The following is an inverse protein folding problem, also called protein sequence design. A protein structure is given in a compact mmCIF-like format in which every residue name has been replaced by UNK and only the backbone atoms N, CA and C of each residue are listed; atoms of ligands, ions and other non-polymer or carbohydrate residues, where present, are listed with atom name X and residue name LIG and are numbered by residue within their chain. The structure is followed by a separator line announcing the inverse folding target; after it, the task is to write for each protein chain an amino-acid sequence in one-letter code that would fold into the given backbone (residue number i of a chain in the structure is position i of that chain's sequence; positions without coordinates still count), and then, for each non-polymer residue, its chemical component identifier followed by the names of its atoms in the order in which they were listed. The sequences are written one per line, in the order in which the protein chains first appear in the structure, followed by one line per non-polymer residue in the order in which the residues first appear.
data_IF_065579897202
#
_entry.id   IF_065579897202
#
_cell.length_a   1.000
_cell.length_b   1.000
_cell.length_c   1.000
_cell.angle_alpha   90.00
_cell.angle_beta   90.00
_cell.angle_gamma   90.00
#
_symmetry.space_group_name_H-M   'P 1'
#
loop_
_entity.id
_entity.type
_entity.pdbx_description
1 polymer ?
#
# COMPACT_ATOMS: atom_id res chain seq x y z
N UNK A 1 -12.38 25.53 9.06
CA UNK A 1 -13.43 24.49 8.06
C UNK A 1 -14.32 24.95 7.25
N UNK A 2 -14.15 25.63 5.93
CA UNK A 2 -15.09 26.64 5.56
C UNK A 2 -14.94 25.61 4.28
N UNK A 3 -16.76 25.86 3.41
CA UNK A 3 -16.51 25.33 2.24
C UNK A 3 -16.58 23.79 1.58
N UNK A 4 -16.93 23.11 3.12
CA UNK A 4 -17.31 21.69 2.35
C UNK A 4 -18.89 21.87 2.83
N UNK A 5 -19.25 20.74 1.60
CA UNK A 5 -20.81 20.51 1.49
C UNK A 5 -21.41 19.39 2.96
N UNK A 6 -22.50 18.99 2.91
CA UNK A 6 -23.04 18.72 4.00
C UNK A 6 -22.72 17.49 4.38
N UNK A 7 -22.29 16.68 2.95
CA UNK A 7 -21.69 15.12 2.76
C UNK A 7 -20.26 14.92 3.04
N UNK A 8 -19.60 16.06 3.02
CA UNK A 8 -18.11 16.22 2.89
C UNK A 8 -18.44 16.80 4.45
N UNK A 9 -19.09 17.29 4.98
CA UNK A 9 -18.80 17.98 6.88
C UNK A 9 -19.37 16.26 7.85
N UNK A 10 -20.22 15.51 6.93
CA UNK A 10 -20.22 14.23 8.20
C UNK A 10 -19.00 13.43 7.59
N UNK A 11 -18.49 13.53 6.55
CA UNK A 11 -17.14 12.28 6.59
C UNK A 11 -16.19 12.81 7.48
N UNK A 12 -15.88 14.39 7.01
CA UNK A 12 -15.07 14.61 8.68
C UNK A 12 -15.18 14.73 9.41
N UNK A 13 -16.37 14.56 9.87
CA UNK A 13 -16.87 14.42 11.35
C UNK A 13 -16.77 13.34 11.73
N UNK A 14 -17.58 12.63 11.39
CA UNK A 14 -17.77 10.85 11.84
C UNK A 14 -16.22 10.28 12.90
N UNK A 15 -16.82 9.71 13.27
CA UNK A 15 -15.96 8.95 14.95
C UNK A 15 -16.60 7.59 15.24
N UNK A 16 -15.82 6.74 15.72
CA UNK A 16 -16.08 5.71 16.41
C UNK A 16 -16.33 4.74 15.87
N UNK A 17 -16.12 4.57 14.46
CA UNK A 17 -16.32 3.49 13.09
C UNK A 17 -15.42 3.56 12.07
N UNK A 18 -15.02 2.44 11.41
CA UNK A 18 -14.45 2.79 10.42
C UNK A 18 -15.15 3.33 9.36
N UNK A 19 -14.82 4.00 8.17
CA UNK A 19 -15.46 4.92 7.51
C UNK A 19 -15.07 4.90 6.08
N UNK A 20 -16.45 4.86 5.09
CA UNK A 20 -16.02 4.58 3.47
C UNK A 20 -16.37 6.40 2.96
N UNK A 21 -15.93 6.60 2.21
CA UNK A 21 -16.35 7.56 1.34
C UNK A 21 -16.44 7.49 -0.07
N UNK A 22 -17.56 7.14 -0.84
CA UNK A 22 -17.42 6.91 -2.19
C UNK A 22 -17.57 8.47 -2.96
N UNK A 23 -17.20 8.62 -3.66
CA UNK A 23 -16.72 10.09 -4.32
C UNK A 23 -16.03 10.03 -5.34
N UNK A 24 -17.02 9.84 -7.15
CA UNK A 24 -16.17 10.33 -7.87
C UNK A 24 -15.46 11.55 -8.86
N UNK A 25 -15.14 11.41 -9.71
CA UNK A 25 -14.45 12.66 -10.01
C UNK A 25 -14.37 13.72 -9.76
N UNK A 26 -13.31 14.59 -9.10
CA UNK A 26 -13.66 16.27 -8.55
C UNK A 26 -14.51 16.65 -7.43
N UNK A 27 -14.87 15.59 -6.96
CA UNK A 27 -15.79 15.75 -5.50
C UNK A 27 -15.48 16.11 -4.24
N UNK A 28 -13.79 16.05 -4.52
CA UNK A 28 -12.92 16.76 -3.00
C UNK A 28 -12.78 15.21 -2.12
N UNK A 29 -12.32 14.05 -3.12
CA UNK A 29 -11.87 13.29 -1.92
C UNK A 29 -10.61 13.37 -1.05
N UNK A 30 -10.01 14.09 -1.95
CA UNK A 30 -8.52 14.20 -1.20
C UNK A 30 -8.77 15.59 -0.17
N UNK A 31 -9.69 16.53 -0.30
CA UNK A 31 -9.67 17.03 0.26
C UNK A 31 -10.33 16.92 1.63
N UNK A 32 -11.61 15.84 1.81
CA UNK A 32 -12.04 15.27 2.76
C UNK A 32 -10.86 14.29 3.57
N UNK A 33 -10.32 13.54 2.57
CA UNK A 33 -8.82 13.06 3.80
C UNK A 33 -8.25 14.18 4.21
N UNK A 34 -7.66 15.22 3.69
CA UNK A 34 -6.72 15.93 4.58
C UNK A 34 -7.61 16.61 5.70
N UNK A 35 -8.78 17.52 5.42
CA UNK A 35 -9.92 17.45 6.56
C UNK A 35 -9.94 17.25 7.80
N UNK A 36 -10.38 15.93 7.03
CA UNK A 36 -10.75 14.98 8.30
C UNK A 36 -9.61 14.98 9.33
N UNK A 37 -7.76 14.58 8.85
CA UNK A 37 -6.35 15.00 9.56
C UNK A 37 -6.59 15.97 10.29
N UNK A 38 -6.84 17.19 9.25
CA UNK A 38 -7.05 18.56 10.40
C UNK A 38 -7.48 18.21 11.48
N UNK A 39 -8.70 17.76 11.41
CA UNK A 39 -9.63 18.15 12.29
C UNK A 39 -9.58 17.23 13.77
N UNK A 40 -8.77 15.72 13.31
CA UNK A 40 -8.31 15.05 14.13
C UNK A 40 -6.73 16.06 15.19
N UNK A 41 -6.13 16.29 14.66
CA UNK A 41 -5.40 16.97 14.84
C UNK A 41 -5.55 18.31 15.61
N UNK A 42 -6.60 18.85 15.51
CA UNK A 42 -7.43 19.80 16.35
C UNK A 42 -8.06 19.68 17.56
N UNK A 43 -8.54 18.22 17.37
CA UNK A 43 -9.06 17.46 18.63
C UNK A 43 -8.16 16.55 19.49
N UNK A 44 -6.96 17.05 19.26
CA UNK A 44 -5.47 16.75 20.42
C UNK A 44 -4.99 15.40 19.97
N UNK A 45 -5.47 14.46 18.97
CA UNK A 45 -5.07 13.14 18.36
C UNK A 45 -3.53 13.32 18.24
N UNK A 46 -2.61 13.07 18.88
CA UNK A 46 -1.44 12.25 18.67
C UNK A 46 -0.98 12.49 17.30
N UNK A 47 0.10 13.21 16.69
CA UNK A 47 0.26 13.00 14.92
C UNK A 47 0.61 11.86 14.92
N UNK A 48 1.42 11.31 15.38
CA UNK A 48 1.92 10.04 15.66
C UNK A 48 1.32 8.67 15.28
N UNK A 49 -0.27 9.04 15.56
CA UNK A 49 -1.07 7.63 16.21
C UNK A 49 -1.94 7.88 14.70
N UNK A 50 -1.82 8.91 14.04
CA UNK A 50 -2.79 8.98 12.38
C UNK A 50 -1.83 8.56 11.36
N UNK A 51 -1.72 7.30 10.75
CA UNK A 51 -1.17 7.02 9.52
C UNK A 51 -2.13 7.86 7.98
N UNK A 52 -1.53 7.86 6.94
CA UNK A 52 -2.35 9.08 5.73
C UNK A 52 -1.48 8.06 4.67
N UNK A 53 -2.47 7.16 3.81
CA UNK A 53 -1.47 6.62 2.61
C UNK A 53 -2.13 6.83 1.22
N UNK A 54 -1.45 7.01 0.42
CA UNK A 54 -1.82 7.72 -0.88
C UNK A 54 -1.07 6.81 -2.20
N UNK A 55 -1.08 7.19 -3.02
CA UNK A 55 -0.65 5.89 -4.60
C UNK A 55 0.48 6.96 -5.09
N UNK A 56 0.33 8.45 -4.55
CA UNK A 56 1.95 9.00 -5.33
C UNK A 56 2.40 9.75 -4.57
N UNK A 57 3.47 10.03 -4.28
CA UNK A 57 4.36 11.05 -3.42
C UNK A 57 4.22 12.41 -3.49
N UNK A 58 3.56 12.74 -5.19
CA UNK A 58 2.89 13.96 -5.25
C UNK A 58 1.98 14.60 -4.26
N UNK A 59 1.02 13.10 -4.43
CA UNK A 59 -0.53 13.39 -3.59
C UNK A 59 -0.24 13.63 -2.16
N UNK A 60 0.57 12.35 -1.63
CA UNK A 60 1.70 12.64 -0.27
C UNK A 60 1.96 14.21 0.28
N UNK A 61 2.91 14.70 -0.79
CA UNK A 61 3.39 16.04 -0.98
C UNK A 61 2.44 16.95 -0.89
N UNK A 62 1.44 17.15 -1.68
CA UNK A 62 0.40 18.06 -1.70
C UNK A 62 -0.83 17.89 -0.18
N UNK A 63 -0.67 16.56 0.13
CA UNK A 63 -1.55 16.48 0.91
C UNK A 63 -1.13 17.50 1.95
N UNK A 64 0.52 16.89 2.65
CA UNK A 64 0.99 17.59 3.90
C UNK A 64 1.35 19.11 3.54
N UNK A 65 1.30 19.73 2.76
CA UNK A 65 1.23 21.31 2.61
C UNK A 65 -0.16 21.82 2.66
N UNK A 66 -0.84 21.22 2.74
CA UNK A 66 -2.24 21.42 2.58
C UNK A 66 -2.62 20.94 3.94
N UNK A 67 -2.66 20.34 5.07
CA UNK A 67 -2.42 20.28 6.43
C UNK A 67 -1.77 21.47 6.67
N UNK A 68 -0.57 21.43 6.52
CA UNK A 68 0.57 22.62 7.47
C UNK A 68 -0.60 23.65 6.75
N UNK A 69 -1.30 23.93 6.20
CA UNK A 69 -1.79 25.12 5.88
C UNK A 69 -3.59 25.24 6.89
N UNK A 70 -3.49 24.11 6.88
CA UNK A 70 -5.03 24.19 7.84
C UNK A 70 -4.97 24.43 9.17
N UNK A 71 -3.35 23.44 9.75
CA UNK A 71 -3.08 23.50 11.56
C UNK A 71 -2.23 24.32 11.60
N UNK A 72 -1.07 24.71 10.88
CA UNK A 72 0.27 24.90 11.20
C UNK A 72 1.51 23.79 11.22
N UNK A 73 2.72 23.69 11.00
CA UNK A 73 3.97 22.68 10.49
C UNK A 73 3.75 22.13 12.24
N UNK A 74 3.60 22.73 13.10
CA UNK A 74 4.02 22.42 14.74
C UNK A 74 3.03 20.91 14.74
N UNK A 75 1.76 21.39 14.85
CA UNK A 75 0.67 20.13 14.75
C UNK A 75 0.59 18.73 14.02
N UNK A 76 1.22 19.33 12.89
CA UNK A 76 1.80 17.96 11.73
C UNK A 76 3.19 17.03 12.30
N UNK A 77 4.28 18.00 13.22
CA UNK A 77 4.94 17.02 13.28
C UNK A 77 5.06 15.69 13.84
N UNK A 78 5.35 14.60 13.49
CA UNK A 78 4.88 13.12 13.75
C UNK A 78 4.26 12.56 12.88
N UNK A 79 3.40 12.79 12.52
CA UNK A 79 2.10 12.45 10.80
C UNK A 79 3.01 11.96 10.12
N UNK A 80 2.52 10.57 9.84
CA UNK A 80 2.92 9.43 8.74
C UNK A 80 1.86 9.69 7.97
N UNK A 81 2.25 10.57 6.94
CA UNK A 81 1.94 10.88 5.75
C UNK A 81 2.67 10.61 4.30
N UNK A 82 2.22 9.25 3.77
CA UNK A 82 3.32 9.24 2.44
C UNK A 82 2.77 8.04 1.48
N UNK A 83 3.10 7.27 0.85
CA UNK A 83 2.67 6.21 -0.28
C UNK A 83 2.96 4.55 0.74
N UNK A 84 2.17 3.86 0.31
CA UNK A 84 2.11 2.39 0.76
C UNK A 84 3.81 1.82 0.10
N UNK A 85 4.74 2.52 -0.35
CA UNK A 85 6.05 2.36 -0.71
C UNK A 85 7.13 2.73 0.62
N UNK A 86 6.79 4.25 0.57
CA UNK A 86 7.55 4.88 1.46
C UNK A 86 7.11 4.91 3.17
N UNK A 87 5.91 4.26 3.09
CA UNK A 87 5.58 3.25 4.67
C UNK A 87 6.60 2.17 4.91
N UNK A 88 6.18 1.44 3.96
CA UNK A 88 6.91 0.06 4.19
C UNK A 88 8.59 0.20 3.95
N UNK A 89 9.24 1.23 3.00
CA UNK A 89 10.92 1.58 3.10
C UNK A 89 10.73 1.50 4.62
N UNK A 90 10.51 2.40 5.37
CA UNK A 90 10.41 2.85 6.39
C UNK A 90 10.23 1.63 7.41
N UNK A 91 9.55 0.90 7.55
CA UNK A 91 8.98 -0.03 8.43
C UNK A 91 10.45 -1.48 8.48
N UNK A 92 11.02 -1.26 6.84
CA UNK A 92 11.86 -2.40 6.87
C UNK A 92 13.11 -1.69 6.84
N UNK A 93 13.05 -0.59 6.57
CA UNK A 93 14.24 -0.01 7.71
C UNK A 93 14.64 0.08 9.00
N UNK A 94 13.72 -0.30 9.56
CA UNK A 94 13.89 -0.42 11.21
C UNK A 94 13.75 -1.73 11.43
N UNK A 95 12.91 -2.60 10.80
CA UNK A 95 12.77 -3.86 11.32
C UNK A 95 12.96 -5.01 9.94
N UNK A 96 13.70 -4.76 9.30
CA UNK A 96 13.96 -5.51 8.15
C UNK A 96 14.87 -6.88 8.66
N UNK A 97 15.47 -6.67 9.22
CA UNK A 97 16.22 -7.66 10.13
C UNK A 97 15.46 -9.19 10.00
N UNK A 98 14.42 -8.42 10.67
CA UNK A 98 13.43 -9.83 11.07
C UNK A 98 12.84 -11.11 9.47
N UNK A 99 13.23 -10.39 8.40
CA UNK A 99 12.73 -10.37 6.85
C UNK A 99 13.86 -11.24 6.34
N UNK A 100 15.03 -10.99 7.37
CA UNK A 100 16.41 -10.82 6.93
C UNK A 100 17.17 -10.17 5.41
N UNK A 101 16.86 -9.03 5.87
CA UNK A 101 17.17 -7.85 5.35
C UNK A 101 18.25 -7.20 6.16
N UNK A 102 19.13 -6.24 5.34
CA UNK A 102 20.09 -5.51 6.02
C UNK A 102 19.62 -4.09 6.45
N UNK A 103 19.88 -3.24 7.31
CA UNK A 103 18.99 -2.23 7.36
C UNK A 103 19.36 -0.86 6.03
N UNK A 104 20.18 -1.23 5.05
CA UNK A 104 21.05 -0.70 4.18
C UNK A 104 20.78 -1.05 2.39
N UNK A 105 19.46 -2.28 3.18
CA UNK A 105 19.24 -2.62 1.47
C UNK A 105 19.30 -1.56 0.50
N UNK A 106 19.66 -2.04 -0.69
CA UNK A 106 19.57 -1.00 -1.78
C UNK A 106 17.89 -1.28 -3.08
N UNK A 107 17.31 -0.38 -3.65
CA UNK A 107 15.98 -0.35 -4.45
C UNK A 107 16.72 -0.75 -5.17
N UNK A 108 16.43 -1.93 -6.04
CA UNK A 108 16.46 -2.62 -7.32
C UNK A 108 15.42 -1.55 -8.60
N UNK A 109 16.03 -0.88 -9.50
CA UNK A 109 15.99 -0.21 -10.80
C UNK A 109 15.27 -1.33 -11.63
N UNK A 110 14.91 -0.78 -12.89
CA UNK A 110 14.43 -1.63 -13.60
C UNK A 110 15.47 -2.30 -14.79
N UNK A 111 17.26 -1.83 -14.73
CA UNK A 111 17.83 -2.05 -15.21
C UNK A 111 18.24 -3.40 -14.10
N UNK A 112 18.58 -3.30 -12.83
CA UNK A 112 19.02 -4.13 -11.79
C UNK A 112 17.97 -5.39 -12.04
N UNK A 113 17.04 -5.23 -12.19
CA UNK A 113 15.43 -6.12 -11.95
C UNK A 113 15.63 -7.22 -13.26
N UNK A 114 16.12 -6.12 -14.76
CA UNK A 114 16.32 -7.51 -15.53
C UNK A 114 17.53 -8.06 -15.90
N UNK A 115 18.75 -7.33 -15.17
CA UNK A 115 20.18 -8.38 -15.02
C UNK A 115 19.94 -9.34 -13.89
N UNK A 116 19.19 -8.48 -12.70
CA UNK A 116 19.09 -10.41 -12.28
C UNK A 116 18.22 -11.52 -12.48
N UNK A 117 17.29 -11.24 -13.56
CA UNK A 117 16.26 -12.58 -13.86
C UNK A 117 17.11 -12.56 -15.13
N UNK A 118 17.81 -12.04 -16.24
CA UNK A 118 18.51 -12.96 -16.62
C UNK A 118 19.93 -13.99 -16.39
N UNK A 119 20.55 -13.26 -15.26
CA UNK A 119 21.02 -14.31 -14.33
C UNK A 119 20.15 -14.99 -13.82
N UNK A 120 19.52 -15.34 -13.16
CA UNK A 120 18.32 -16.22 -12.95
C UNK A 120 17.79 -17.43 -13.86
N UNK A 121 17.48 -16.72 -14.64
CA UNK A 121 17.51 -17.81 -16.34
C UNK A 121 18.40 -18.71 -16.38
N UNK A 122 19.76 -17.73 -17.03
CA UNK A 122 21.48 -18.72 -16.95
C UNK A 122 21.26 -19.14 -18.61
N UNK A 123 21.29 -21.02 -17.95
CA UNK A 123 21.60 -22.05 -19.55
C UNK A 123 20.03 -21.71 -20.50
N UNK A 124 18.90 -20.91 -19.64
CA UNK A 124 17.22 -21.38 -20.10
C UNK A 124 17.19 -19.81 -20.90
N UNK A 125 18.06 -18.99 -20.87
CA UNK A 125 18.16 -17.64 -21.55
C UNK A 125 17.62 -17.79 -23.04
N UNK A 126 17.23 -18.72 -23.80
CA UNK A 126 16.99 -18.62 -24.74
C UNK A 126 15.23 -18.68 -24.85
N UNK A 127 14.71 -18.54 -24.03
CA UNK A 127 13.21 -18.39 -23.36
C UNK A 127 12.88 -16.62 -23.58
N UNK A 128 13.91 -15.27 -23.59
CA UNK A 128 14.02 -14.21 -23.80
C UNK A 128 13.16 -13.90 -25.28
N UNK A 129 13.70 -14.95 -26.25
CA UNK A 129 13.86 -15.34 -27.69
C UNK A 129 11.82 -15.13 -27.97
N UNK A 130 11.09 -15.43 -27.08
CA UNK A 130 9.81 -15.62 -26.96
C UNK A 130 8.98 -14.90 -26.20
N UNK A 131 9.69 -14.49 -25.31
CA UNK A 131 9.31 -13.59 -23.63
C UNK A 131 10.25 -12.74 -22.93
N UNK A 132 10.35 -11.37 -24.00
CA UNK A 132 11.00 -10.33 -23.56
C UNK A 132 11.11 -10.46 -21.88
N UNK A 133 12.71 -10.31 -21.34
CA UNK A 133 12.34 -10.30 -19.56
C UNK A 133 11.78 -9.16 -18.91
N UNK A 134 11.37 -7.98 -19.50
CA UNK A 134 10.06 -7.34 -18.69
C UNK A 134 8.86 -7.48 -19.47
N UNK A 135 8.98 -8.63 -19.71
CA UNK A 135 7.35 -9.16 -19.98
C UNK A 135 7.25 -10.50 -18.95
N UNK A 136 8.14 -11.16 -18.43
CA UNK A 136 8.33 -12.09 -17.04
C UNK A 136 8.74 -11.32 -15.87
N UNK A 137 9.22 -9.99 -15.73
CA UNK A 137 9.23 -9.37 -14.52
C UNK A 137 7.65 -8.98 -14.40
N UNK A 138 7.07 -8.12 -15.19
CA UNK A 138 5.38 -7.92 -15.18
C UNK A 138 4.60 -8.98 -15.04
N UNK A 139 5.10 -10.29 -14.94
CA UNK A 139 3.91 -11.19 -14.94
C UNK A 139 5.08 -11.59 -13.41
N UNK A 140 5.94 -11.69 -13.20
CA UNK A 140 6.57 -11.92 -11.60
C UNK A 140 5.67 -10.68 -10.84
N UNK A 141 5.34 -9.39 -10.85
CA UNK A 141 4.96 -8.57 -10.18
C UNK A 141 3.65 -8.20 -9.96
N UNK A 142 3.15 -9.44 -11.38
CA UNK A 142 1.50 -9.61 -11.14
C UNK A 142 1.37 -10.96 -9.73
N UNK A 143 2.29 -11.46 -9.64
CA UNK A 143 2.36 -13.00 -8.47
C UNK A 143 2.32 -12.00 -7.30
N UNK A 144 3.38 -11.11 -7.31
CA UNK A 144 3.52 -10.61 -5.95
C UNK A 144 2.76 -9.05 -5.41
N UNK A 145 1.80 -8.54 -5.79
CA UNK A 145 0.98 -8.23 -6.07
C UNK A 145 -0.84 -8.69 -5.65
N UNK A 146 -0.37 -9.93 -5.99
CA UNK A 146 -1.21 -10.64 -5.47
C UNK A 146 -1.05 -11.31 -4.03
N UNK A 147 0.33 -10.81 -3.31
CA UNK A 147 0.64 -11.55 -2.13
C UNK A 147 1.73 -13.08 -2.46
N UNK A 148 1.88 -13.25 -3.32
CA UNK A 148 2.42 -14.92 -3.65
C UNK A 148 3.99 -14.59 -3.14
N UNK A 149 3.86 -15.31 -2.53
CA UNK A 149 5.71 -15.98 -2.50
C UNK A 149 5.86 -17.21 -4.07
N UNK A 150 7.28 -17.02 -4.07
CA UNK A 150 7.51 -17.89 -5.39
C UNK A 150 6.87 -19.14 -4.96
N UNK A 151 7.02 -20.00 -3.98
CA UNK A 151 6.04 -21.30 -3.41
C UNK A 151 4.80 -21.04 -3.49
N UNK A 152 4.18 -19.95 -3.46
CA UNK A 152 2.90 -20.23 -3.12
C UNK A 152 2.22 -20.16 -5.19
N UNK A 153 2.82 -19.81 -5.85
CA UNK A 153 2.33 -19.18 -7.04
C UNK A 153 1.24 -20.64 -8.05
N UNK A 154 0.27 -20.18 -8.04
CA UNK A 154 -0.42 -21.39 -8.43
C UNK A 154 0.31 -21.87 -9.63
N UNK A 155 -0.59 -22.89 -10.01
CA UNK A 155 -0.05 -23.88 -11.28
C UNK A 155 -0.33 -23.16 -12.57
N UNK A 156 0.76 -22.29 -13.37
CA UNK A 156 0.59 -21.70 -14.72
C UNK A 156 -0.42 -22.10 -15.32
N UNK A 157 -1.48 -21.43 -16.42
CA UNK A 157 -2.30 -21.39 -16.99
C UNK A 157 -1.79 -21.00 -18.62
N UNK A 158 -0.67 -20.34 -18.94
CA UNK A 158 0.18 -19.89 -19.95
C UNK A 158 1.53 -20.11 -20.07
N UNK A 159 2.17 -20.13 -21.22
CA UNK A 159 3.20 -20.49 -21.03
C UNK A 159 3.98 -19.58 -20.73
N UNK A 160 4.05 -18.03 -20.84
CA UNK A 160 4.65 -16.71 -20.37
C UNK A 160 4.16 -17.11 -18.45
N UNK A 161 3.26 -17.57 -17.94
CA UNK A 161 2.78 -17.82 -16.36
C UNK A 161 4.01 -18.46 -15.97
N UNK A 162 4.29 -20.03 -17.03
CA UNK A 162 4.67 -20.85 -16.19
C UNK A 162 6.08 -20.51 -16.70
N UNK A 163 7.09 -20.05 -17.37
CA UNK A 163 8.24 -19.22 -17.20
C UNK A 163 8.46 -18.36 -16.02
N UNK A 164 7.58 -17.64 -16.24
CA UNK A 164 7.77 -16.92 -14.79
C UNK A 164 7.61 -17.92 -13.50
N UNK A 165 6.81 -18.24 -13.59
CA UNK A 165 6.59 -19.15 -12.35
C UNK A 165 7.95 -19.47 -11.73
N UNK A 166 8.87 -20.68 -13.15
CA UNK A 166 10.38 -21.43 -12.62
C UNK A 166 11.10 -20.65 -12.45
N UNK A 167 11.01 -19.59 -13.05
CA UNK A 167 12.25 -18.14 -12.55
C UNK A 167 12.06 -17.12 -11.70
N UNK A 168 11.08 -17.32 -11.04
CA UNK A 168 10.67 -16.15 -9.82
C UNK A 168 11.44 -16.57 -8.51
N UNK A 169 11.36 -17.83 -8.14
CA UNK A 169 12.75 -18.44 -6.81
C UNK A 169 14.27 -17.71 -7.00
N UNK A 170 14.27 -18.34 -8.31
CA UNK A 170 16.15 -17.99 -8.52
C UNK A 170 16.05 -16.18 -8.56
N UNK A 171 15.36 -15.38 -9.10
CA UNK A 171 15.35 -14.09 -9.51
C UNK A 171 15.03 -13.66 -7.97
N UNK A 172 14.22 -14.17 -7.19
CA UNK A 172 14.33 -13.71 -5.53
C UNK A 172 15.42 -13.88 -4.96
N UNK A 173 16.13 -14.91 -5.30
CA UNK A 173 17.12 -15.59 -4.56
C UNK A 173 18.49 -14.71 -4.95
N UNK A 174 18.71 -14.16 -6.36
CA UNK A 174 19.04 -13.59 -6.69
C UNK A 174 18.99 -11.63 -5.94
N UNK A 175 18.19 -11.35 -6.01
CA UNK A 175 17.95 -9.97 -6.04
C UNK A 175 18.32 -9.70 -3.69
N UNK A 176 18.15 -10.77 -3.10
CA UNK A 176 18.50 -11.40 -1.59
C UNK A 176 19.56 -11.53 -1.29
N UNK A 177 20.57 -12.29 -2.52
CA UNK A 177 22.22 -12.34 -1.83
C UNK A 177 22.65 -10.93 -2.27
N UNK A 178 22.36 -10.16 -3.10
CA UNK A 178 22.70 -8.61 -3.30
C UNK A 178 22.64 -8.09 -2.52
N UNK A 179 21.33 -8.51 -1.75
CA UNK A 179 20.37 -7.11 -0.64
C UNK A 179 19.96 -6.10 -1.42
N UNK A 180 19.30 -6.52 -2.67
CA UNK A 180 18.30 -5.72 -3.51
C UNK A 180 17.47 -6.01 -2.86
N UNK A 181 16.37 -5.37 -3.04
CA UNK A 181 14.47 -5.19 -2.75
C UNK A 181 14.18 -4.48 -4.13
N UNK A 182 13.31 -5.07 -5.13
CA UNK A 182 12.33 -4.55 -5.84
C UNK A 182 11.13 -3.96 -5.41
N UNK A 183 10.86 -2.91 -6.17
CA UNK A 183 9.62 -2.24 -5.65
C UNK A 183 8.38 -2.92 -4.94
N UNK A 184 8.07 -4.47 -5.74
CA UNK A 184 6.69 -4.95 -5.17
C UNK A 184 7.09 -5.72 -3.71
N UNK A 185 8.62 -6.33 -3.65
CA UNK A 185 9.07 -6.59 -2.08
C UNK A 185 8.78 -5.45 -1.29
N UNK A 186 9.00 -4.49 -1.72
CA UNK A 186 8.84 -3.58 -0.38
C UNK A 186 7.33 -4.14 0.53
N UNK A 187 6.41 -4.22 -0.20
CA UNK A 187 4.85 -4.26 0.39
C UNK A 187 4.98 -5.78 0.58
N UNK A 188 5.54 -7.04 -0.35
CA UNK A 188 5.43 -8.25 0.21
C UNK A 188 6.23 -8.58 1.75
N UNK A 189 7.49 -8.12 1.47
CA UNK A 189 8.37 -8.09 2.73
C UNK A 189 7.71 -7.55 3.81
N UNK A 190 7.10 -6.49 3.56
CA UNK A 190 6.14 -5.32 4.84
C UNK A 190 5.47 -6.57 5.34
N UNK A 191 4.51 -7.20 4.72
CA UNK A 191 3.63 -8.19 4.76
C UNK A 191 3.81 -9.83 5.47
N UNK A 192 5.21 -9.91 4.71
CA UNK A 192 5.75 -11.16 5.67
C UNK A 192 5.83 -10.74 7.01
N UNK A 193 7.03 -9.81 7.18
CA UNK A 193 7.54 -8.47 8.85
C UNK A 193 5.94 -8.81 9.44
N UNK A 194 5.04 -7.90 9.22
CA UNK A 194 3.74 -7.72 9.84
C UNK A 194 2.84 -9.30 10.21
N UNK A 195 2.91 -10.60 9.15
CA UNK A 195 2.63 -11.48 9.56
C UNK A 195 3.41 -12.00 10.56
N UNK A 196 4.15 -12.39 10.02
CA UNK A 196 5.38 -13.46 11.46
C UNK A 196 5.80 -12.81 12.60
N UNK A 197 5.80 -11.45 12.58
CA UNK A 197 6.57 -10.91 13.56
C UNK A 197 4.94 -9.67 14.42
N UNK A 198 4.07 -11.04 15.71
CA UNK A 198 2.84 -10.25 16.31
C UNK A 198 3.81 -9.32 17.36
N UNK A 199 4.82 -9.39 17.43
CA UNK A 199 5.13 -7.94 18.38
C UNK A 199 5.10 -6.37 17.56
N UNK A 200 5.77 -6.69 16.80
CA UNK A 200 6.04 -5.36 15.96
C UNK A 200 4.53 -5.04 15.17
N UNK A 201 3.84 -5.78 15.24
CA UNK A 201 2.14 -5.43 14.46
C UNK A 201 1.13 -5.10 15.88
N UNK A 202 1.79 -5.59 17.23
CA UNK A 202 0.79 -5.15 18.17
C UNK A 202 1.52 -3.92 18.12
N UNK A 203 2.67 -3.60 18.47
CA UNK A 203 3.40 -1.99 18.54
C UNK A 203 2.68 -0.73 17.54
N UNK A 204 3.14 -1.62 16.65
CA UNK A 204 2.09 -0.55 15.53
C UNK A 204 0.45 -0.59 15.19
N UNK A 205 0.24 -1.41 15.71
CA UNK A 205 -1.32 -1.25 15.64
C UNK A 205 -2.14 -0.49 17.28
N UNK A 206 -1.35 -0.96 18.49
CA UNK A 206 -1.30 0.20 19.52
C UNK A 206 -0.96 1.74 19.18
N UNK A 207 -0.12 1.91 18.26
CA UNK A 207 0.19 3.51 18.06
C UNK A 207 -0.59 3.93 17.19
N UNK A 208 -1.42 3.03 16.08
CA UNK A 208 -2.04 3.12 14.87
C UNK A 208 -3.50 3.69 15.02
N UNK A 209 -4.11 4.97 15.54
CA UNK A 209 -5.65 5.05 15.83
C UNK A 209 -6.44 5.14 14.68
N UNK A 210 -5.55 5.93 13.85
CA UNK A 210 -6.39 6.33 12.55
C UNK A 210 -5.73 5.83 11.13
N UNK A 211 -5.94 5.32 10.39
CA UNK A 211 -5.90 4.63 9.26
C UNK A 211 -6.52 5.23 8.26
N UNK A 212 -6.08 6.40 7.52
CA UNK A 212 -6.62 7.15 6.52
C UNK A 212 -6.15 6.39 4.95
N UNK A 213 -6.74 5.83 3.87
CA UNK A 213 -6.25 5.79 2.82
C UNK A 213 -6.97 6.25 1.04
N UNK A 214 -6.12 7.43 0.87
CA UNK A 214 -7.27 7.79 -0.44
C UNK A 214 -6.84 6.79 -2.04
N UNK A 215 -7.46 7.22 -2.96
CA UNK A 215 -7.69 6.62 -3.97
C UNK A 215 -7.59 4.57 -3.68
N UNK A 216 -8.45 4.47 -2.68
CA UNK A 216 -8.44 2.97 -2.18
C UNK A 216 -9.06 2.12 -3.64
N UNK A 217 -9.78 2.55 -4.28
CA UNK A 217 -10.02 1.60 -5.56
C UNK A 217 -9.16 1.04 -6.27
N UNK A 218 -7.96 1.70 -5.78
CA UNK A 218 -6.16 1.40 -7.00
C UNK A 218 -5.73 0.43 -5.93
N UNK A 219 -6.45 0.16 -4.73
CA UNK A 219 -5.57 -1.02 -4.12
C UNK A 219 -5.90 -2.50 -5.04
N UNK A 220 -4.49 -3.24 -4.23
CA UNK A 220 -4.52 -4.15 -4.82
C UNK A 220 -4.11 -5.48 -3.81
N UNK A 221 -4.47 -6.70 -3.92
CA UNK A 221 -4.54 -7.60 -2.32
C UNK A 221 -3.17 -7.58 -1.70
N UNK A 222 -2.34 -7.14 -1.70
CA UNK A 222 -1.10 -7.34 -1.21
C UNK A 222 -1.05 -5.89 -0.11
N UNK A 223 -1.65 -5.08 -0.97
CA UNK A 223 -2.38 -3.65 0.16
C UNK A 223 -3.18 -3.57 0.93
N UNK A 224 -4.40 -4.43 0.07
CA UNK A 224 -5.06 -4.93 0.94
C UNK A 224 -4.99 -5.47 2.35
N UNK A 225 -3.76 -6.53 2.35
CA UNK A 225 -3.35 -7.52 3.87
C UNK A 225 -2.66 -6.30 4.44
N UNK A 226 -1.80 -5.55 3.50
CA UNK A 226 -1.19 -4.92 4.75
C UNK A 226 -2.05 -3.93 5.55
N UNK A 227 -3.06 -3.18 5.04
CA UNK A 227 -4.03 -2.15 5.64
C UNK A 227 -4.45 -3.33 6.52
N UNK A 228 -5.15 -4.37 6.44
CA UNK A 228 -5.59 -5.31 7.41
C UNK A 228 -4.69 -5.44 8.68
N UNK A 229 -3.37 -5.91 8.47
CA UNK A 229 -2.39 -6.08 9.25
C UNK A 229 -1.87 -4.53 10.00
N UNK A 230 -1.79 -3.58 9.65
CA UNK A 230 -1.88 -1.99 10.33
C UNK A 230 -2.87 -2.10 11.37
N UNK A 231 -4.28 -2.47 10.79
CA UNK A 231 -5.83 -2.00 11.60
C UNK A 231 -6.14 -2.93 12.93
N UNK A 232 -5.53 -2.15 13.78
CA UNK A 232 -6.26 -3.25 15.22
C UNK A 232 -7.64 -3.31 14.83
N UNK A 233 -8.38 -3.56 15.88
CA UNK A 233 -10.18 -3.78 15.81
C UNK A 233 -10.50 -2.55 16.22
N UNK A 234 -9.51 -1.58 17.08
CA UNK A 234 -10.16 -0.17 17.74
C UNK A 234 -9.69 0.89 16.86
N UNK A 235 -8.81 0.36 16.08
CA UNK A 235 -8.25 1.60 14.80
C UNK A 235 -9.15 1.69 13.91
N UNK A 236 -9.71 3.48 13.50
CA UNK A 236 -10.46 3.43 12.91
C UNK A 236 -10.09 3.92 11.36
N UNK A 237 -10.19 3.14 10.58
CA UNK A 237 -10.13 2.89 9.46
C UNK A 237 -10.38 3.83 8.29
N UNK A 238 -9.77 4.78 7.08
CA UNK A 238 -11.27 5.86 6.79
C UNK A 238 -10.25 5.55 5.18
N UNK A 239 -11.10 5.08 3.91
CA UNK A 239 -11.30 4.89 3.15
C UNK A 239 -11.87 6.12 1.96
N UNK A 240 -11.08 6.56 0.82
CA UNK A 240 -11.67 7.43 0.51
C UNK A 240 -11.54 6.72 -1.14
N UNK A 241 -12.51 6.85 -1.63
CA UNK A 241 -12.29 6.21 -3.72
C UNK A 241 -13.82 6.80 -4.59
N UNK A 242 -13.46 6.28 -5.54
CA UNK A 242 -14.65 5.91 -6.26
C UNK A 242 -15.11 4.66 -7.52
N UNK A 243 -16.07 4.07 -7.02
CA UNK A 243 -16.53 3.13 -7.47
C UNK A 243 -16.70 2.85 -9.27
N UNK A 244 -17.19 4.18 -9.68
CA UNK A 244 -17.04 4.75 -11.65
C UNK A 244 -16.00 3.88 -11.55
N UNK A 245 -14.68 4.99 -11.61
CA UNK A 245 -13.62 5.09 -11.91
C UNK A 245 -12.34 3.36 -12.11
N UNK A 246 -13.34 2.48 -11.13
CA UNK A 246 -12.47 1.23 -10.93
C UNK A 246 -12.37 0.30 -12.51
N UNK A 247 -12.34 0.87 -13.26
CA UNK A 247 -12.33 0.47 -14.39
C UNK A 247 -10.93 0.09 -14.95
N UNK A 248 -9.91 0.22 -14.23
CA UNK A 248 -8.38 0.13 -14.38
C UNK A 248 -7.16 -0.92 -13.64
N UNK A 249 -8.23 -2.12 -13.95
CA UNK A 249 -7.47 -3.08 -13.63
C UNK A 249 -6.29 -3.68 -14.24
N UNK A 250 -5.81 -2.79 -15.23
CA UNK A 250 -4.45 -3.31 -15.56
C UNK A 250 -3.70 -3.06 -14.19
N UNK A 251 -3.30 -2.86 -13.37
CA UNK A 251 -2.12 -2.87 -12.61
C UNK A 251 -2.60 -3.76 -11.07
N UNK A 252 -3.64 -4.61 -11.23
CA UNK A 252 -3.69 -5.58 -10.69
C UNK A 252 -4.49 -4.92 -8.81
N UNK A 253 -5.42 -3.76 -9.14
CA UNK A 253 -5.96 -3.04 -8.22
C UNK A 253 -7.68 -4.11 -8.02
N UNK A 254 -7.93 -4.65 -7.50
CA UNK A 254 -9.55 -5.25 -7.39
C UNK A 254 -10.56 -4.23 -6.94
N UNK A 255 -11.07 -4.21 -7.19
CA UNK A 255 -12.55 -3.40 -6.92
C UNK A 255 -13.12 -4.48 -6.08
N UNK A 256 -13.22 -5.64 -5.90
CA UNK A 256 -13.84 -6.17 -4.92
C UNK A 256 -13.21 -5.57 -3.12
N UNK A 257 -12.03 -4.92 -3.29
CA UNK A 257 -11.54 -4.58 -2.24
C UNK A 257 -12.63 -3.08 -1.72
N UNK A 258 -12.96 -2.22 -2.91
CA UNK A 258 -14.09 -1.36 -2.16
C UNK A 258 -15.35 -2.07 -1.68
N UNK A 259 -15.62 -2.74 -2.71
CA UNK A 259 -16.92 -3.36 -2.43
C UNK A 259 -17.07 -4.07 -0.84
N UNK A 260 -16.11 -4.90 -0.32
CA UNK A 260 -15.98 -5.43 0.83
C UNK A 260 -15.66 -4.94 2.03
N UNK A 261 -15.36 -3.23 1.60
CA UNK A 261 -15.00 -2.52 2.75
C UNK A 261 -15.64 -2.56 3.96
N UNK A 262 -16.92 -2.83 4.13
CA UNK A 262 -17.65 -2.87 5.38
C UNK A 262 -17.86 -4.11 5.75
N UNK A 263 -17.44 -4.78 5.49
CA UNK A 263 -17.26 -6.66 5.87
C UNK A 263 -15.80 -6.71 6.49
N UNK A 264 -15.04 -5.81 5.62
CA UNK A 264 -13.36 -6.36 6.09
C UNK A 264 -13.25 -5.39 7.29
N UNK A 265 -14.08 -4.14 7.36
CA UNK A 265 -13.65 -3.13 8.29
C UNK A 265 -14.85 -2.78 9.42
N UNK A 266 -15.92 -3.70 9.87
CA UNK A 266 -16.72 -3.94 10.30
C UNK A 266 -16.41 -2.98 12.01
N UNK A 267 -17.56 -2.21 12.66
CA UNK A 267 -18.41 -1.75 12.34
C UNK A 267 -17.89 -0.69 11.18
N UNK A 268 -18.54 -0.18 10.02
CA UNK A 268 -18.21 0.99 9.24
C UNK A 268 -19.50 1.69 8.77
N UNK A 269 -19.11 2.91 8.38
CA UNK A 269 -20.44 3.66 7.91
C UNK A 269 -19.62 4.11 6.38
N UNK A 270 -20.44 4.16 5.58
CA UNK A 270 -20.62 4.52 4.06
C UNK A 270 -21.13 5.67 4.31
N UNK A 271 -20.86 6.85 3.23
CA UNK A 271 -20.94 8.41 2.80
C UNK A 271 -20.63 8.25 1.19
N UNK A 272 -21.99 9.02 0.80
CA UNK A 272 -21.16 9.41 -0.82
C UNK A 272 -20.97 10.94 -1.20
N UNK A 273 -20.15 11.14 -1.82
CA UNK A 273 -20.39 12.41 -2.11
C UNK A 273 -21.25 13.17 -3.38
#
# INVERSE_FOLDING_TARGET
MHGLNPAQTEAVRHRGTSLLVLAGAGSGKTRVVTTRIAKLLMEDVAPENIVGVTFTNKAAKEMRERLVGLVGAERCQGISLSTFHSFCIRLLREHGSHVGLKSFFAIADVADQVSQLIAAAGKHSSVFKAFPPRQILSQISLFKNQGLLPEQVPNAHSELQSIAQSLYPLYQQNLKALQLVDFDDLLLLARELLQQNVDIRNQLQERIHHLLIDEYQDTNPLQLSLIQLLASPQCQVCAVGDDDQAIYAFRGANIENILRFEQDFAPCRVIKL
#
